data_IF_592653932880
#
_entry.id   IF_592653932880
#
_cell.length_a   1.000
_cell.length_b   1.000
_cell.length_c   1.000
_cell.angle_alpha   90.00
_cell.angle_beta   90.00
_cell.angle_gamma   90.00
#
_symmetry.space_group_name_H-M   'P 1'
#
loop_
_entity.id
_entity.type
_entity.pdbx_description
1 polymer ?
#
# COMPACT_ATOMS: atom_id res chain seq x y z
N UNK A 1 6.73 6.85 18.51
CA UNK A 1 6.57 5.21 18.37
C UNK A 1 7.42 4.80 16.82
N UNK A 2 6.96 5.51 15.96
CA UNK A 2 7.03 4.88 14.82
C UNK A 2 8.48 5.35 13.96
N UNK A 3 8.59 6.78 14.61
CA UNK A 3 10.29 7.88 14.03
C UNK A 3 11.80 7.05 14.11
N UNK A 4 11.66 5.62 14.52
CA UNK A 4 12.83 4.84 14.57
C UNK A 4 12.35 3.55 13.04
N UNK A 5 11.10 3.62 12.88
CA UNK A 5 11.03 2.96 11.75
C UNK A 5 11.27 3.74 10.22
N UNK A 6 10.92 4.83 10.48
CA UNK A 6 11.02 5.78 9.31
C UNK A 6 12.25 5.96 8.62
N UNK A 7 13.33 5.77 9.50
CA UNK A 7 14.99 5.39 9.07
C UNK A 7 14.79 4.65 8.56
N UNK A 8 14.44 3.75 8.63
CA UNK A 8 14.68 2.24 7.86
C UNK A 8 14.30 1.96 6.92
N UNK A 9 12.82 2.68 7.04
CA UNK A 9 12.07 2.93 5.65
C UNK A 9 12.98 3.94 4.54
N UNK A 10 13.72 4.76 4.93
CA UNK A 10 14.13 5.50 4.34
C UNK A 10 15.05 4.95 3.23
N UNK A 11 16.26 4.17 4.42
CA UNK A 11 17.34 3.81 3.80
C UNK A 11 16.93 2.54 3.08
N UNK A 12 16.25 1.73 3.01
CA UNK A 12 15.35 0.89 2.42
C UNK A 12 14.78 1.22 0.81
N UNK A 13 13.85 2.52 0.74
CA UNK A 13 13.85 3.26 -0.23
C UNK A 13 15.16 3.43 -0.93
N UNK A 14 15.51 4.14 -0.53
CA UNK A 14 17.29 4.88 -1.23
C UNK A 14 17.66 3.76 -2.05
N UNK A 15 17.75 2.08 -1.32
CA UNK A 15 18.35 1.01 -1.45
C UNK A 15 17.75 0.75 -3.19
N UNK A 16 16.40 0.68 -2.92
CA UNK A 16 15.34 0.79 -3.91
C UNK A 16 15.91 1.31 -5.21
N UNK A 17 15.89 3.03 -4.76
CA UNK A 17 16.12 3.79 -6.15
C UNK A 17 17.60 3.97 -6.37
N UNK A 18 18.65 2.95 -5.76
CA UNK A 18 20.19 2.65 -6.52
C UNK A 18 20.31 1.89 -7.22
N UNK A 19 19.31 0.96 -6.50
CA UNK A 19 19.39 -0.41 -7.92
C UNK A 19 18.16 -0.11 -9.33
N UNK A 20 17.34 0.77 -9.14
CA UNK A 20 16.64 1.15 -10.38
C UNK A 20 17.82 1.80 -10.80
N UNK A 21 18.16 3.51 -10.50
CA UNK A 21 19.57 3.58 -11.32
C UNK A 21 20.38 3.05 -12.31
N UNK A 22 20.81 1.68 -11.50
CA UNK A 22 21.70 0.78 -12.20
C UNK A 22 21.43 -0.29 -13.06
N UNK A 23 20.25 -0.25 -13.06
CA UNK A 23 19.53 -1.35 -13.90
C UNK A 23 18.69 -0.42 -15.09
N UNK A 24 18.35 1.04 -15.09
CA UNK A 24 17.95 1.42 -15.53
C UNK A 24 16.15 1.27 -16.16
N UNK A 25 15.90 1.30 -14.35
CA UNK A 25 14.24 1.02 -13.85
C UNK A 25 13.66 1.75 -13.30
N UNK A 26 12.55 2.32 -13.67
CA UNK A 26 11.40 3.47 -13.37
C UNK A 26 11.31 3.33 -11.70
N UNK A 27 10.52 4.10 -10.89
CA UNK A 27 10.26 3.74 -9.16
C UNK A 27 9.05 4.60 -9.62
N UNK A 28 7.97 3.88 -9.75
CA UNK A 28 6.64 5.02 -8.96
C UNK A 28 6.81 5.14 -7.69
N UNK A 29 7.13 6.58 -7.32
CA UNK A 29 7.81 6.45 -5.84
C UNK A 29 6.59 6.92 -5.11
N UNK A 30 5.79 5.64 -4.45
CA UNK A 30 4.69 5.73 -3.60
C UNK A 30 5.37 6.48 -2.10
N UNK A 31 6.53 6.40 -1.99
CA UNK A 31 6.98 7.46 -0.58
C UNK A 31 7.29 8.97 -0.62
N UNK A 32 6.96 9.63 -1.75
CA UNK A 32 6.72 10.76 -1.68
C UNK A 32 5.36 11.51 -1.84
N UNK A 33 4.05 10.20 -2.46
CA UNK A 33 3.01 10.38 -2.74
C UNK A 33 2.52 11.32 -1.16
N UNK A 34 1.89 12.69 -1.32
CA UNK A 34 1.47 12.89 0.23
C UNK A 34 0.08 12.82 0.42
N UNK A 35 -0.44 12.22 -1.14
CA UNK A 35 -1.99 12.13 -0.59
C UNK A 35 -2.15 11.51 0.49
N UNK A 36 -1.82 10.12 0.01
CA UNK A 36 -1.90 8.71 1.14
C UNK A 36 -1.65 8.94 2.31
N UNK A 37 -1.24 9.82 3.08
CA UNK A 37 -1.01 10.28 3.95
C UNK A 37 -2.87 10.77 5.11
N UNK A 38 -4.05 11.05 4.19
CA UNK A 38 -4.96 10.77 4.22
C UNK A 38 -5.72 9.25 4.20
N UNK A 39 -6.10 9.12 5.67
CA UNK A 39 -7.35 7.94 6.23
C UNK A 39 -8.17 7.40 5.37
N UNK A 40 -8.89 8.63 4.42
CA UNK A 40 -9.84 7.75 3.53
C UNK A 40 -9.09 6.84 1.92
N UNK A 41 -7.71 6.76 2.09
CA UNK A 41 -6.84 6.41 1.28
C UNK A 41 -6.70 4.92 1.44
N UNK A 42 -7.04 4.41 2.69
CA UNK A 42 -7.01 3.21 3.52
C UNK A 42 -8.13 2.44 3.84
N UNK A 43 -8.34 1.23 3.77
CA UNK A 43 -9.63 0.37 4.20
C UNK A 43 -9.77 0.44 5.38
N UNK A 44 -10.75 -0.24 6.05
CA UNK A 44 -10.80 0.10 7.21
C UNK A 44 -9.99 -0.82 8.57
N UNK A 45 -9.01 -1.78 7.82
CA UNK A 45 -7.97 -2.31 8.07
C UNK A 45 -6.72 -1.56 8.68
N UNK A 46 -6.77 0.05 8.11
CA UNK A 46 -5.61 0.63 8.09
C UNK A 46 -4.23 0.61 7.42
N UNK A 47 -4.48 -0.52 6.51
CA UNK A 47 -3.17 -1.19 6.20
C UNK A 47 -3.41 -1.29 4.04
N UNK A 48 -4.46 -1.61 4.07
CA UNK A 48 -4.83 -2.00 2.58
C UNK A 48 -5.07 -0.78 1.81
N UNK A 49 -5.38 -0.02 0.71
CA UNK A 49 -5.72 0.79 0.17
C UNK A 49 -7.03 1.03 -0.44
N UNK A 50 -7.97 1.83 0.31
CA UNK A 50 -9.08 1.52 -0.32
C UNK A 50 -9.09 2.41 -1.69
N UNK A 51 -10.47 1.97 -2.54
CA UNK A 51 -11.00 2.46 -4.03
C UNK A 51 -10.00 3.91 -4.21
N UNK A 52 -10.36 4.71 -3.72
CA UNK A 52 -9.61 6.28 -3.40
C UNK A 52 -8.02 6.08 -3.34
N UNK A 53 -7.29 5.26 -2.82
CA UNK A 53 -5.86 5.17 -2.79
C UNK A 53 -5.66 3.91 -3.77
N UNK A 54 -5.94 3.15 -4.21
CA UNK A 54 -6.11 2.72 -5.52
C UNK A 54 -5.85 3.49 -6.50
N UNK A 55 -7.00 4.19 -6.89
CA UNK A 55 -6.97 5.10 -7.91
C UNK A 55 -5.78 6.28 -7.94
N UNK A 56 -5.76 6.82 -6.80
CA UNK A 56 -4.65 7.60 -6.68
C UNK A 56 -3.41 7.16 -6.76
N UNK A 57 -2.87 5.80 -6.38
CA UNK A 57 -1.79 5.58 -6.99
C UNK A 57 -1.42 4.66 -8.30
N UNK A 58 -2.87 4.55 -9.04
CA UNK A 58 -2.48 4.25 -10.50
C UNK A 58 -1.90 5.43 -11.21
N UNK A 59 -3.01 6.68 -10.70
CA UNK A 59 -2.46 7.95 -11.53
C UNK A 59 -0.79 8.23 -11.44
N UNK A 60 -0.35 7.69 -10.71
CA UNK A 60 1.35 8.06 -10.12
C UNK A 60 1.89 7.03 -10.82
N UNK A 61 1.37 5.96 -10.99
CA UNK A 61 1.82 5.11 -11.78
C UNK A 61 2.29 5.19 -13.21
N UNK A 62 0.71 5.83 -13.67
CA UNK A 62 0.93 6.05 -15.16
C UNK A 62 1.61 7.20 -15.37
N UNK A 63 2.08 8.34 -14.45
CA UNK A 63 2.45 9.05 -14.59
C UNK A 63 4.07 8.55 -14.78
N UNK A 64 4.35 7.99 -13.77
CA UNK A 64 5.68 7.55 -13.63
C UNK A 64 6.17 6.46 -15.11
N UNK A 65 5.54 5.69 -15.78
CA UNK A 65 5.52 5.57 -16.69
C UNK A 65 5.19 6.07 -17.83
N UNK A 66 5.17 7.88 -17.77
CA UNK A 66 4.51 8.85 -18.97
C UNK A 66 3.75 8.51 -19.82
N UNK A 67 2.57 7.38 -19.36
CA UNK A 67 1.13 6.38 -20.02
C UNK A 67 0.23 7.66 -20.11
N UNK A 68 -0.39 8.50 -21.17
CA UNK A 68 -1.31 9.35 -21.31
C UNK A 68 -2.48 8.87 -21.04
N UNK A 69 -3.23 9.50 -20.42
CA UNK A 69 -4.32 8.70 -19.29
C UNK A 69 -5.48 10.67 -19.40
N UNK A 70 -6.82 10.01 -18.89
CA UNK A 70 -7.79 10.78 -18.44
C UNK A 70 -8.05 10.87 -17.36
N UNK A 71 -7.30 10.04 -16.28
CA UNK A 71 -7.84 9.58 -14.72
C UNK A 71 -7.49 11.64 -14.22
N UNK A 72 -8.45 11.70 -13.59
CA UNK A 72 -9.15 12.73 -12.79
C UNK A 72 -8.55 12.33 -11.25
N UNK A 73 -7.86 13.66 -10.77
CA UNK A 73 -8.22 13.36 -8.58
C UNK A 73 -9.19 13.45 -8.67
N UNK A 74 -9.81 12.37 -7.61
CA UNK A 74 -10.99 11.68 -7.29
C UNK A 74 -10.74 13.06 -5.77
N UNK A 75 -12.06 13.57 -5.27
CA UNK A 75 -12.40 14.39 -4.33
C UNK A 75 -13.03 14.01 -3.31
N UNK A 76 -12.56 13.02 -2.32
CA UNK A 76 -13.49 12.81 -1.10
C UNK A 76 -13.94 13.54 -0.54
N UNK A 77 -15.96 13.12 0.23
CA UNK A 77 -15.99 13.80 1.15
C UNK A 77 -15.63 14.05 1.97
N UNK A 78 -15.48 15.49 2.58
CA UNK A 78 -15.08 15.61 4.03
C UNK A 78 -15.27 14.57 5.29
N UNK A 79 -14.37 13.76 5.95
CA UNK A 79 -14.50 13.41 7.23
C UNK A 79 -15.28 14.03 8.23
N UNK A 80 -16.20 13.88 8.47
CA UNK A 80 -17.34 14.22 9.86
C UNK A 80 -16.19 14.81 11.02
N UNK A 81 -16.36 15.70 11.83
CA UNK A 81 -15.14 16.13 12.42
C UNK A 81 -15.53 15.31 14.06
N UNK A 82 -14.44 14.21 14.51
CA UNK A 82 -14.74 13.76 15.70
C UNK A 82 -14.21 14.50 16.38
N UNK A 83 -14.80 14.04 18.08
CA UNK A 83 -13.51 14.36 19.01
C UNK A 83 -12.87 13.53 19.15
N UNK A 84 -11.92 13.69 19.92
CA UNK A 84 -11.02 12.65 20.70
C UNK A 84 -11.08 11.62 21.32
N UNK A 85 -12.37 11.63 21.75
CA UNK A 85 -12.76 10.62 22.86
C UNK A 85 -13.08 9.59 21.57
N UNK A 86 -14.39 10.24 20.41
CA UNK A 86 -14.78 9.09 19.64
C UNK A 86 -13.60 8.65 18.44
N UNK A 87 -12.44 8.73 18.48
CA UNK A 87 -11.03 8.82 17.34
C UNK A 87 -10.43 7.45 18.33
N UNK A 88 -10.55 7.72 19.80
CA UNK A 88 -9.71 6.57 20.52
C UNK A 88 -10.42 5.58 20.74
N UNK A 89 -11.78 5.72 21.03
CA UNK A 89 -12.73 4.56 20.95
C UNK A 89 -12.83 3.44 19.73
N UNK A 90 -12.75 4.61 18.30
CA UNK A 90 -12.56 3.71 17.17
C UNK A 90 -11.03 2.86 16.77
N UNK A 91 -10.24 3.68 17.53
CA UNK A 91 -8.55 3.08 17.70
C UNK A 91 -8.65 1.50 18.18
N UNK A 92 -9.64 1.35 19.73
CA UNK A 92 -9.42 0.61 20.59
C UNK A 92 -10.47 -0.67 19.39
N UNK A 93 -11.50 -0.57 18.67
CA UNK A 93 -12.51 -1.10 17.79
C UNK A 93 -11.92 -1.72 17.09
N UNK A 94 -10.59 -0.92 16.06
CA UNK A 94 -9.82 -1.38 14.87
C UNK A 94 -8.62 -2.32 15.47
N UNK A 95 -8.41 -2.39 17.19
CA UNK A 95 -7.32 -3.08 17.92
C UNK A 95 -7.81 -4.18 17.38
N UNK A 96 -8.68 -4.22 18.35
CA UNK A 96 -9.41 -5.55 18.49
C UNK A 96 -9.61 -6.31 17.33
N UNK A 97 -10.33 -5.78 16.26
CA UNK A 97 -10.84 -6.45 15.18
C UNK A 97 -9.72 -6.27 14.36
N UNK A 98 -8.76 -5.88 13.94
CA UNK A 98 -7.30 -6.14 12.94
C UNK A 98 -6.00 -6.26 13.71
N UNK A 99 -5.93 -5.86 14.30
CA UNK A 99 -4.30 -5.64 14.95
C UNK A 99 -4.11 -6.80 15.96
N UNK A 100 -5.02 -7.04 16.64
CA UNK A 100 -4.58 -8.18 17.72
C UNK A 100 -4.72 -9.58 17.42
N UNK A 101 -5.38 -10.26 16.38
CA UNK A 101 -5.08 -11.32 15.58
C UNK A 101 -4.43 -11.33 14.28
N UNK A 102 -3.47 -10.10 14.09
CA UNK A 102 -2.23 -10.16 13.33
C UNK A 102 -1.11 -10.29 14.83
N UNK A 103 -1.19 -9.95 15.45
CA UNK A 103 -0.14 -9.87 16.53
C UNK A 103 0.29 -11.54 17.10
N UNK A 104 -0.67 -11.95 16.88
CA UNK A 104 -1.27 -13.44 17.34
C UNK A 104 -0.72 -14.05 16.71
N UNK A 105 -1.01 -13.82 15.43
CA UNK A 105 -0.52 -14.55 14.16
C UNK A 105 1.34 -15.12 13.84
N UNK A 106 1.68 -13.47 14.60
CA UNK A 106 3.19 -13.34 14.48
C UNK A 106 3.67 -13.64 15.46
N UNK A 107 2.87 -13.87 16.84
CA UNK A 107 3.88 -14.70 18.05
C UNK A 107 3.76 -16.09 17.93
N UNK A 108 3.09 -16.69 16.78
CA UNK A 108 2.53 -18.46 16.26
C UNK A 108 3.08 -18.38 14.92
N UNK A 109 4.20 -17.58 14.78
CA UNK A 109 5.19 -17.77 13.49
C UNK A 109 3.75 -18.35 12.18
N UNK A 110 2.82 -17.54 12.56
CA UNK A 110 1.82 -17.95 11.14
C UNK A 110 1.85 -16.80 10.04
N UNK A 111 1.94 -17.08 9.33
CA UNK A 111 1.92 -16.15 7.65
C UNK A 111 0.60 -15.85 7.04
N UNK A 112 0.11 -14.69 6.36
CA UNK A 112 -0.45 -14.98 5.17
C UNK A 112 -0.94 -16.17 4.10
N UNK A 113 1.03 -15.98 4.02
CA UNK A 113 1.71 -16.69 3.04
C UNK A 113 1.30 -18.55 3.22
N UNK A 114 1.58 -18.94 4.32
CA UNK A 114 1.32 -19.96 4.99
C UNK A 114 0.62 -21.25 3.96
N UNK A 115 0.89 -21.94 3.53
CA UNK A 115 0.40 -22.89 2.28
C UNK A 115 0.28 -22.45 1.24
N UNK A 116 0.29 -21.62 1.09
CA UNK A 116 0.32 -20.87 -0.61
C UNK A 116 1.55 -20.97 -1.47
N UNK A 117 1.28 -22.01 -2.36
CA UNK A 117 2.75 -21.92 -3.67
C UNK A 117 2.19 -20.59 -4.57
N UNK A 118 3.61 -20.61 -5.47
CA UNK A 118 3.42 -19.63 -6.31
C UNK A 118 2.61 -19.71 -7.21
N UNK A 119 1.96 -19.16 -7.95
CA UNK A 119 0.57 -18.84 -9.13
C UNK A 119 1.60 -19.37 -10.49
N UNK A 120 3.22 -18.46 -10.02
CA UNK A 120 4.00 -19.30 -11.58
C UNK A 120 5.44 -20.12 -10.52
N UNK A 121 5.29 -21.27 -9.95
CA UNK A 121 6.50 -21.57 -9.42
C UNK A 121 7.81 -21.83 -10.49
N UNK A 122 8.04 -21.64 -11.52
CA UNK A 122 9.30 -21.42 -12.22
C UNK A 122 9.03 -20.30 -12.79
N UNK A 123 10.47 -20.09 -13.04
CA UNK A 123 10.93 -18.69 -13.99
C UNK A 123 10.74 -18.77 -15.47
N UNK A 124 9.89 -19.00 -15.82
CA UNK A 124 9.37 -19.21 -17.41
C UNK A 124 8.59 -17.84 -18.09
N UNK A 125 8.99 -17.43 -19.21
CA UNK A 125 8.82 -16.59 -19.61
C UNK A 125 7.34 -15.99 -19.67
N UNK A 126 7.03 -14.81 -19.79
CA UNK A 126 5.80 -14.35 -19.64
C UNK A 126 5.00 -14.16 -20.76
N UNK A 127 4.12 -14.88 -21.19
CA UNK A 127 3.62 -15.00 -22.50
C UNK A 127 1.76 -14.19 -21.76
N UNK A 128 1.43 -13.80 -22.90
CA UNK A 128 -0.16 -12.91 -23.01
C UNK A 128 -0.98 -14.16 -23.12
N UNK A 129 -1.80 -14.25 -22.74
CA UNK A 129 -3.02 -15.62 -22.51
C UNK A 129 -3.71 -14.75 -23.67
N UNK A 130 -4.43 -14.99 -24.60
CA UNK A 130 -4.93 -14.50 -25.86
C UNK A 130 -6.63 -14.58 -25.49
N UNK A 131 -6.92 -14.89 -24.44
CA UNK A 131 -8.64 -15.29 -24.31
C UNK A 131 -8.78 -13.82 -23.83
N UNK A 132 -9.87 -13.29 -24.09
CA UNK A 132 -10.92 -12.27 -23.94
C UNK A 132 -11.16 -12.13 -22.37
N UNK A 133 -11.24 -11.11 -21.90
CA UNK A 133 -11.72 -10.97 -20.39
C UNK A 133 -12.97 -10.00 -20.09
#
# INVERSE_FOLDING_TARGET
>A
MFGRLRGKVAIYNEDIRAVAARHDCIVADQWSLSEIQDPRMWDVDRLHLAPLGHHTVARMVLQALAVENDLEPLKPEPLPARTWRQARAGDIDWARAYFVPWVLRRLRHQSSGDGRTAKRPDAAPWTRSDVPG
#
